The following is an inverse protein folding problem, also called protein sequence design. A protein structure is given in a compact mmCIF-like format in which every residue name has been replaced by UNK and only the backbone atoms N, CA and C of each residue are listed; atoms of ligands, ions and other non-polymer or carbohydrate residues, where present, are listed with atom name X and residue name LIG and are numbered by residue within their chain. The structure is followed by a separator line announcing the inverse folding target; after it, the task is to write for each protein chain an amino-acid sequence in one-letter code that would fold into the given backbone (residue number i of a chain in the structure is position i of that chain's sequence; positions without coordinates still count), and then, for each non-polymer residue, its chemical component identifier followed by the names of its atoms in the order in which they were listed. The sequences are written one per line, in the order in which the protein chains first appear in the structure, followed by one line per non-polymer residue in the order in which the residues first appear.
data_IF_662929106192
#
_entry.id   IF_662929106192
#
_cell.length_a   1.000
_cell.length_b   1.000
_cell.length_c   1.000
_cell.angle_alpha   90.00
_cell.angle_beta   90.00
_cell.angle_gamma   90.00
#
_symmetry.space_group_name_H-M   'P 1'
#
loop_
_entity.id
_entity.type
_entity.pdbx_description
1 polymer ?
#
# COMPACT_ATOMS: atom_id res chain seq x y z
N UNK A 1 39.02 -11.87 21.17
CA UNK A 1 37.89 -11.32 21.22
C UNK A 1 36.84 -11.68 21.14
N UNK A 2 36.02 -12.21 22.68
CA UNK A 2 35.19 -13.47 22.05
C UNK A 2 34.00 -12.95 21.86
N UNK A 3 33.02 -12.98 21.30
CA UNK A 3 31.31 -12.42 20.47
C UNK A 3 30.68 -13.78 21.79
N UNK A 4 30.24 -13.28 22.38
CA UNK A 4 29.09 -13.97 23.56
C UNK A 4 27.82 -14.16 22.22
N UNK A 5 27.61 -15.52 21.53
CA UNK A 5 26.48 -15.88 20.79
C UNK A 5 25.06 -16.10 21.70
N UNK A 6 25.08 -15.33 22.50
CA UNK A 6 24.04 -15.46 23.75
C UNK A 6 22.77 -14.85 23.27
N UNK A 7 22.69 -14.20 21.78
CA UNK A 7 21.30 -13.63 21.48
C UNK A 7 20.62 -14.41 20.34
N UNK A 8 20.66 -15.69 19.86
CA UNK A 8 20.26 -16.03 18.19
C UNK A 8 19.69 -17.95 18.87
N UNK A 9 18.53 -17.60 20.14
CA UNK A 9 18.40 -18.59 20.35
C UNK A 9 16.83 -18.43 20.61
N UNK A 10 16.10 -18.79 19.00
CA UNK A 10 14.54 -19.00 18.63
C UNK A 10 14.31 -19.47 17.77
N UNK A 11 14.15 -21.07 17.77
CA UNK A 11 13.60 -21.60 16.22
C UNK A 11 14.15 -21.72 14.88
N UNK A 12 15.63 -22.50 14.58
CA UNK A 12 16.09 -22.95 13.71
C UNK A 12 17.01 -23.83 14.25
N UNK A 13 16.71 -25.18 14.02
CA UNK A 13 17.50 -26.47 13.79
C UNK A 13 18.55 -26.04 13.24
N UNK A 14 19.98 -25.33 13.36
CA UNK A 14 20.95 -25.20 12.63
C UNK A 14 22.14 -26.45 13.20
N UNK A 15 21.34 -27.90 13.74
CA UNK A 15 21.75 -28.80 13.10
C UNK A 15 22.17 -29.86 12.49
N UNK A 16 23.26 -29.83 11.94
CA UNK A 16 23.26 -30.52 10.48
C UNK A 16 23.70 -29.91 8.92
N UNK A 17 24.36 -28.48 9.37
CA UNK A 17 24.41 -28.03 8.17
C UNK A 17 26.44 -28.28 8.03
N UNK A 18 27.13 -28.90 6.65
CA UNK A 18 28.50 -28.68 6.23
C UNK A 18 29.04 -27.02 7.17
N UNK A 19 30.10 -26.74 7.72
CA UNK A 19 30.39 -25.62 8.10
C UNK A 19 30.61 -24.51 7.06
N UNK A 20 30.98 -24.94 5.75
CA UNK A 20 30.96 -24.36 4.42
C UNK A 20 29.27 -23.32 4.30
N UNK A 21 28.18 -24.04 4.37
CA UNK A 21 26.67 -23.81 4.19
C UNK A 21 26.56 -23.17 5.56
N UNK A 22 27.19 -23.18 6.51
CA UNK A 22 26.77 -22.22 8.13
C UNK A 22 27.60 -21.06 7.88
N UNK A 23 28.66 -20.80 7.61
CA UNK A 23 29.52 -19.52 7.25
C UNK A 23 28.69 -18.68 5.81
N UNK A 24 27.94 -19.54 4.67
CA UNK A 24 27.21 -18.66 3.75
C UNK A 24 26.44 -18.62 4.75
N UNK A 25 25.24 -19.09 4.88
CA UNK A 25 23.82 -18.83 6.15
C UNK A 25 24.51 -17.22 7.08
N UNK A 26 24.99 -17.40 7.72
CA UNK A 26 25.79 -16.39 8.73
C UNK A 26 26.19 -15.08 7.71
N UNK A 27 26.94 -15.38 6.65
CA UNK A 27 27.68 -14.47 5.99
C UNK A 27 26.27 -13.95 5.35
N UNK A 28 25.56 -14.10 4.43
CA UNK A 28 24.21 -13.75 4.49
C UNK A 28 23.17 -13.45 5.49
N UNK A 29 23.07 -13.60 6.32
CA UNK A 29 22.43 -13.10 7.66
C UNK A 29 22.66 -11.71 8.21
N UNK A 30 24.14 -12.07 8.06
CA UNK A 30 24.62 -10.83 8.64
C UNK A 30 25.07 -9.40 7.51
N UNK A 31 25.04 -9.77 6.09
CA UNK A 31 24.32 -9.32 4.90
C UNK A 31 23.34 -8.56 5.08
N UNK A 32 22.22 -9.39 5.17
CA UNK A 32 20.99 -8.97 5.55
C UNK A 32 20.53 -8.08 6.53
N UNK A 33 21.49 -8.66 7.85
CA UNK A 33 20.93 -7.19 8.83
C UNK A 33 21.67 -6.49 8.67
N UNK A 34 23.31 -6.19 7.92
CA UNK A 34 23.93 -4.96 7.47
C UNK A 34 23.07 -4.18 6.49
N UNK A 35 22.52 -4.95 5.57
CA UNK A 35 21.73 -4.03 4.53
C UNK A 35 19.92 -3.30 4.91
N UNK A 36 19.54 -4.27 5.74
CA UNK A 36 18.28 -3.90 6.22
C UNK A 36 18.33 -2.76 7.32
N UNK A 37 19.78 -2.62 7.64
CA UNK A 37 20.06 -1.53 8.75
C UNK A 37 20.12 -0.20 7.70
N UNK A 38 20.75 -0.09 6.60
CA UNK A 38 20.81 0.58 5.71
C UNK A 38 19.84 1.73 5.44
N UNK A 39 18.42 1.40 5.06
CA UNK A 39 17.53 2.07 4.71
C UNK A 39 16.57 2.38 5.87
N UNK A 40 15.87 3.57 5.63
CA UNK A 40 15.31 4.28 6.33
C UNK A 40 13.34 3.93 5.71
N UNK A 41 12.52 3.39 6.18
CA UNK A 41 11.49 3.62 5.25
C UNK A 41 10.57 4.33 5.74
N UNK A 42 10.25 5.39 4.94
CA UNK A 42 9.29 6.50 5.17
C UNK A 42 7.94 6.49 4.43
N UNK A 43 6.79 6.16 5.11
CA UNK A 43 5.65 6.06 4.36
C UNK A 43 4.86 7.21 4.13
N UNK A 44 4.66 7.48 3.17
CA UNK A 44 4.25 9.01 2.62
C UNK A 44 2.57 9.26 2.76
N UNK A 45 1.81 8.72 4.00
CA UNK A 45 0.32 8.34 3.89
C UNK A 45 0.15 8.82 5.01
N UNK A 46 -1.03 9.74 5.67
CA UNK A 46 -1.80 9.43 6.98
C UNK A 46 -2.61 7.86 6.96
N UNK A 47 -3.37 7.48 6.17
CA UNK A 47 -3.85 5.97 5.80
C UNK A 47 -3.59 5.05 6.94
N UNK A 48 -4.19 5.08 8.15
CA UNK A 48 -4.20 3.73 8.96
C UNK A 48 -4.13 2.35 8.30
N UNK A 49 -4.73 2.29 7.05
CA UNK A 49 -4.78 1.10 6.41
C UNK A 49 -3.09 0.74 5.86
N UNK A 50 -2.87 1.47 5.50
CA UNK A 50 -1.34 1.58 4.84
C UNK A 50 -0.45 1.42 5.69
N UNK A 51 -0.80 1.74 7.08
CA UNK A 51 0.34 1.64 8.03
C UNK A 51 0.57 0.29 8.51
N UNK A 52 -1.34 -0.54 8.80
CA UNK A 52 -1.62 -1.86 9.06
C UNK A 52 -0.80 -2.61 8.42
N UNK A 53 -0.88 -2.57 6.62
CA UNK A 53 -0.31 -3.92 5.57
C UNK A 53 1.22 -3.77 5.86
N UNK A 54 1.86 -2.32 5.84
CA UNK A 54 3.31 -2.52 6.30
C UNK A 54 3.68 -3.33 7.41
N UNK A 55 2.91 -2.65 8.05
CA UNK A 55 3.26 -3.46 9.46
C UNK A 55 3.13 -5.00 9.64
N UNK A 56 2.25 -5.44 9.16
CA UNK A 56 1.62 -6.78 8.61
C UNK A 56 2.48 -7.60 8.18
N UNK A 57 3.38 -7.25 7.25
CA UNK A 57 5.00 -7.55 6.83
C UNK A 57 5.69 -6.98 7.76
N UNK A 58 6.02 -6.99 8.77
CA UNK A 58 7.25 -6.63 9.15
C UNK A 58 7.76 -5.50 9.32
N UNK A 59 7.55 -4.72 7.96
CA UNK A 59 8.12 -3.49 7.55
C UNK A 59 8.00 -2.47 9.30
N UNK A 60 9.72 -2.03 8.89
CA UNK A 60 9.80 -0.65 10.00
C UNK A 60 9.67 0.36 9.28
N UNK A 61 9.01 1.49 9.43
CA UNK A 61 8.89 2.59 8.63
C UNK A 61 8.37 3.62 9.64
N UNK A 62 8.40 4.94 9.54
CA UNK A 62 8.33 6.03 9.98
C UNK A 62 7.37 6.69 9.37
N UNK A 63 6.21 7.53 9.43
CA UNK A 63 5.15 8.39 8.98
C UNK A 63 5.65 9.64 8.50
N UNK A 64 5.72 10.58 7.26
CA UNK A 64 5.96 11.75 7.27
C UNK A 64 4.66 11.78 6.03
N UNK A 65 4.04 12.50 6.43
CA UNK A 65 2.76 12.93 6.11
C UNK A 65 2.58 13.62 4.19
N UNK A 66 2.31 13.16 2.98
CA UNK A 66 3.30 14.51 1.96
C UNK A 66 2.00 15.23 2.29
N UNK A 67 2.20 16.80 1.57
CA UNK A 67 1.39 18.10 1.40
C UNK A 67 1.23 18.28 0.22
N UNK A 68 1.84 17.59 -0.81
CA UNK A 68 1.54 17.14 -2.39
C UNK A 68 0.25 18.03 -2.60
N UNK A 69 -0.05 18.64 -3.67
CA UNK A 69 -1.33 19.32 -4.18
C UNK A 69 -2.04 18.00 -5.44
N UNK A 70 -2.84 17.20 -5.00
CA UNK A 70 -3.34 16.44 -5.96
C UNK A 70 -4.12 16.69 -6.88
N UNK A 71 -4.42 18.15 -6.77
CA UNK A 71 -5.21 18.75 -7.91
C UNK A 71 -4.37 19.35 -9.18
N UNK A 72 -3.13 19.22 -9.24
CA UNK A 72 -2.13 18.91 -10.10
C UNK A 72 -1.99 18.17 -10.97
N UNK A 73 -2.91 17.07 -10.98
CA UNK A 73 -2.87 16.06 -11.32
C UNK A 73 -4.63 15.90 -12.17
N UNK A 74 -4.41 15.91 -13.41
CA UNK A 74 -5.55 16.14 -14.02
C UNK A 74 -5.71 14.60 -14.24
N UNK A 75 -7.01 14.13 -14.27
CA UNK A 75 -7.80 12.32 -14.53
C UNK A 75 -8.03 12.51 -16.19
N UNK A 76 -8.36 13.73 -16.65
CA UNK A 76 -9.04 14.11 -17.89
C UNK A 76 -7.98 13.15 -18.93
N UNK A 77 -8.65 12.02 -19.85
CA UNK A 77 -7.52 11.78 -21.02
C UNK A 77 -6.56 10.29 -20.40
N UNK A 78 -6.27 10.40 -18.85
CA UNK A 78 -5.00 9.50 -18.73
C UNK A 78 -6.12 7.91 -18.26
N UNK A 79 -4.94 6.90 -18.24
CA UNK A 79 -5.99 5.33 -17.47
C UNK A 79 -6.12 5.77 -16.37
N UNK A 80 -7.07 5.23 -15.55
CA UNK A 80 -6.80 4.94 -13.92
C UNK A 80 -5.72 4.60 -13.91
N UNK A 81 -5.03 3.43 -14.08
CA UNK A 81 -3.72 3.29 -13.55
C UNK A 81 -2.59 3.98 -13.72
N UNK A 82 -2.51 4.83 -14.69
CA UNK A 82 -1.40 6.27 -14.77
C UNK A 82 -1.99 7.24 -14.34
N UNK A 83 -3.21 7.37 -13.42
CA UNK A 83 -3.42 8.38 -12.36
C UNK A 83 -2.87 8.38 -11.49
N UNK A 84 -3.32 6.97 -10.95
CA UNK A 84 -2.92 6.62 -9.61
C UNK A 84 -1.17 6.60 -9.37
N UNK A 85 -0.67 6.47 -10.22
CA UNK A 85 0.71 6.45 -10.43
C UNK A 85 1.62 7.77 -10.25
N UNK A 86 0.66 8.56 -10.94
CA UNK A 86 0.93 9.94 -10.73
C UNK A 86 0.54 10.69 -9.31
N UNK A 87 -0.34 10.53 -8.85
CA UNK A 87 -0.80 11.11 -7.62
C UNK A 87 0.79 10.43 -6.42
N UNK A 88 0.71 9.29 -6.42
CA UNK A 88 1.72 8.31 -6.08
C UNK A 88 2.69 9.08 -5.77
N UNK A 89 3.66 9.32 -7.23
CA UNK A 89 4.42 10.16 -7.85
C UNK A 89 4.50 10.94 -6.90
N UNK A 90 3.87 12.73 -6.92
CA UNK A 90 3.72 13.69 -6.47
C UNK A 90 3.92 13.78 -4.83
N UNK A 91 3.00 12.83 -4.38
CA UNK A 91 3.31 12.55 -3.21
C UNK A 91 4.64 11.91 -2.58
N UNK A 92 5.00 10.98 -3.13
CA UNK A 92 6.36 10.82 -3.16
C UNK A 92 7.42 12.09 -3.16
N UNK A 93 7.76 12.52 -3.96
CA UNK A 93 8.34 13.94 -4.31
C UNK A 93 8.48 15.18 -3.45
N UNK A 94 6.89 14.96 -2.68
CA UNK A 94 6.69 16.19 -1.66
C UNK A 94 6.98 16.03 -0.47
N UNK A 95 6.99 14.36 -0.38
CA UNK A 95 7.91 13.92 1.12
C UNK A 95 9.53 13.74 0.86
N UNK A 96 9.92 13.59 -0.37
CA UNK A 96 11.58 13.56 -0.90
C UNK A 96 12.15 14.99 -0.12
N UNK A 97 11.32 15.98 -0.17
CA UNK A 97 12.12 17.29 0.32
C UNK A 97 12.12 17.48 1.18
N UNK A 98 11.25 16.73 2.21
CA UNK A 98 10.87 16.97 3.91
C UNK A 98 12.44 16.21 4.46
N UNK A 99 13.07 15.67 3.57
CA UNK A 99 14.29 14.39 3.79
C UNK A 99 15.53 14.43 3.05
N UNK A 100 15.37 15.87 2.48
CA UNK A 100 16.14 15.51 1.28
C UNK A 100 18.30 14.97 1.62
N UNK A 101 18.42 15.50 3.17
CA UNK A 101 19.50 14.95 3.92
C UNK A 101 19.49 13.72 4.09
N UNK A 102 18.34 13.19 4.25
CA UNK A 102 18.74 11.64 4.79
C UNK A 102 18.95 10.81 3.21
N UNK A 103 19.86 10.57 3.65
CA UNK A 103 20.89 9.34 2.51
C UNK A 103 20.07 8.29 2.30
N UNK A 104 19.55 7.35 3.69
CA UNK A 104 18.82 6.37 3.67
C UNK A 104 17.54 6.26 3.28
N UNK A 105 16.97 7.19 3.43
CA UNK A 105 15.39 7.08 3.45
C UNK A 105 15.28 6.86 1.97
N UNK A 106 14.00 5.49 1.65
CA UNK A 106 13.51 4.73 1.00
C UNK A 106 11.70 5.50 1.08
N UNK A 107 11.19 6.40 0.07
CA UNK A 107 9.91 6.61 0.27
C UNK A 107 8.96 5.97 0.14
N UNK A 108 8.10 5.67 0.48
CA UNK A 108 6.99 4.96 -0.32
C UNK A 108 5.09 5.79 -0.25
N UNK A 109 4.76 5.60 -1.24
CA UNK A 109 4.17 6.52 -1.55
C UNK A 109 3.11 5.58 -2.16
N UNK A 110 1.12 5.79 -2.23
CA UNK A 110 0.16 5.52 -3.04
C UNK A 110 -0.90 6.15 -3.23
N UNK A 111 -1.36 5.76 -3.70
CA UNK A 111 -3.08 6.50 -3.75
C UNK A 111 -3.79 5.86 -4.48
N UNK A 112 -5.41 5.35 -3.78
CA UNK A 112 -5.94 4.27 -4.44
C UNK A 112 -7.60 5.39 -5.16
N UNK A 113 -8.21 4.50 -6.24
CA UNK A 113 -9.57 5.13 -6.56
C UNK A 113 -9.89 3.39 -6.69
N UNK A 114 -11.47 4.27 -7.16
CA UNK A 114 -12.32 3.17 -7.18
C UNK A 114 -13.18 3.61 -8.67
N UNK A 115 -13.66 2.90 -9.70
CA UNK A 115 -14.21 2.80 -11.03
C UNK A 115 -14.99 2.34 -11.08
N UNK A 116 -16.26 3.00 -11.58
CA UNK A 116 -17.25 2.04 -12.55
C UNK A 116 -17.41 3.05 -13.71
N UNK A 117 -17.32 1.94 -14.99
CA UNK A 117 -17.73 1.94 -16.63
C UNK A 117 -16.78 3.53 -16.83
N UNK A 118 -15.70 3.27 -16.05
CA UNK A 118 -14.19 3.90 -16.17
C UNK A 118 -14.58 5.36 -15.92
N UNK A 119 -15.46 5.61 -15.25
CA UNK A 119 -15.69 7.11 -14.18
C UNK A 119 -15.12 7.27 -12.85
N UNK A 120 -14.23 7.31 -12.10
CA UNK A 120 -14.02 7.47 -11.20
C UNK A 120 -14.50 8.25 -10.02
N UNK A 121 -14.71 7.37 -9.13
CA UNK A 121 -15.51 7.73 -7.51
C UNK A 121 -14.67 7.51 -6.63
N UNK A 122 -14.94 9.04 -6.02
CA UNK A 122 -14.05 9.57 -5.28
C UNK A 122 -14.58 9.63 -4.17
N UNK A 123 -14.16 10.35 -2.88
CA UNK A 123 -15.08 10.17 -1.67
C UNK A 123 -16.03 10.58 -1.78
N UNK A 124 -17.22 10.27 -0.97
CA UNK A 124 -18.70 11.29 -0.63
C UNK A 124 -18.44 12.24 0.08
N UNK A 125 -19.38 13.18 -0.51
CA UNK A 125 -19.42 14.91 -0.22
C UNK A 125 -20.13 15.04 1.32
N UNK A 126 -21.26 13.59 1.07
CA UNK A 126 -21.76 13.75 2.30
C UNK A 126 -22.39 12.37 2.15
N UNK A 127 -23.78 11.69 3.07
CA UNK A 127 -24.29 10.44 3.22
C UNK A 127 -25.46 10.43 1.82
N UNK A 128 -25.93 11.62 0.94
CA UNK A 128 -26.58 11.03 -0.07
C UNK A 128 -25.77 10.98 -1.13
N UNK A 129 -24.52 11.36 -1.81
CA UNK A 129 -23.72 11.17 -2.44
C UNK A 129 -23.02 9.71 -2.29
N UNK A 130 -22.91 9.61 -0.64
CA UNK A 130 -22.35 7.98 -0.46
C UNK A 130 -23.16 6.81 -1.18
N UNK A 131 -24.88 7.76 -0.87
CA UNK A 131 -26.26 6.65 -1.25
C UNK A 131 -25.75 6.18 -2.52
N UNK A 132 -25.85 7.38 -3.19
CA UNK A 132 -25.77 7.32 -4.71
C UNK A 132 -24.70 6.24 -5.46
N UNK A 133 -23.25 6.36 -4.78
CA UNK A 133 -22.34 5.90 -5.37
C UNK A 133 -22.66 4.35 -5.07
N UNK A 134 -22.96 3.91 -3.38
CA UNK A 134 -23.49 2.72 -3.35
C UNK A 134 -24.69 1.47 -3.66
N UNK A 135 -25.76 2.41 -4.65
CA UNK A 135 -26.55 2.21 -5.44
C UNK A 135 -26.07 2.08 -6.84
N UNK A 136 -25.17 2.50 -7.22
CA UNK A 136 -24.49 2.48 -8.53
C UNK A 136 -23.34 0.99 -8.60
N UNK A 137 -23.11 1.13 -7.42
CA UNK A 137 -22.36 -0.14 -7.33
C UNK A 137 -23.13 -1.50 -6.95
N UNK A 138 -24.21 -1.67 -6.35
CA UNK A 138 -25.22 -2.79 -6.36
C UNK A 138 -25.17 -3.68 -7.43
N UNK A 139 -24.74 -4.68 -6.82
CA UNK A 139 -25.12 -5.54 -7.89
C UNK A 139 -24.53 -5.88 -8.96
N UNK A 140 -23.24 -5.06 -9.03
CA UNK A 140 -22.10 -4.79 -9.99
C UNK A 140 -20.77 -4.59 -9.73
N UNK A 141 -19.64 -5.16 -11.11
CA UNK A 141 -18.48 -5.05 -10.81
C UNK A 141 -18.12 -4.00 -11.17
N UNK A 142 -16.52 -3.67 -10.05
CA UNK A 142 -16.22 -2.36 -10.25
C UNK A 142 -14.77 -2.68 -10.12
N UNK A 143 -13.67 -1.44 -10.62
CA UNK A 143 -12.34 -1.77 -10.21
C UNK A 143 -11.53 -0.66 -9.21
N UNK A 144 -10.95 -1.26 -8.63
CA UNK A 144 -9.86 -0.44 -7.45
C UNK A 144 -8.48 -0.46 -8.01
N UNK A 145 -8.26 0.54 -8.26
CA UNK A 145 -6.90 0.74 -8.62
C UNK A 145 -6.10 1.68 -7.34
N UNK A 146 -4.45 0.59 -6.99
CA UNK A 146 -4.05 1.52 -6.25
C UNK A 146 -2.83 1.37 -6.86
N UNK A 147 -2.18 2.76 -7.22
CA UNK A 147 -0.80 3.41 -7.53
C UNK A 147 -0.06 3.54 -6.35
N UNK A 148 1.51 2.55 -6.38
CA UNK A 148 2.68 3.40 -5.82
C UNK A 148 3.55 3.87 -5.97
N UNK A 149 4.44 4.06 -5.34
CA UNK A 149 5.57 4.53 -5.52
C UNK A 149 7.00 4.78 -4.90
N UNK A 150 8.27 4.34 -4.85
CA UNK A 150 9.28 3.49 -4.40
C UNK A 150 10.23 4.62 -4.74
N UNK A 151 10.92 5.80 -4.01
CA UNK A 151 12.05 6.58 -4.21
C UNK A 151 12.60 6.57 -3.49
N UNK A 152 13.94 6.46 -3.49
CA UNK A 152 15.42 6.39 -3.14
C UNK A 152 16.04 7.82 -3.10
N UNK A 153 16.02 8.66 -1.73
CA UNK A 153 16.31 10.11 -1.55
C UNK A 153 18.00 10.29 -1.84
N UNK A 154 18.58 9.15 -1.80
CA UNK A 154 20.15 9.29 -1.94
C UNK A 154 20.37 9.85 -3.46
N UNK A 155 19.54 9.28 -4.36
CA UNK A 155 20.21 9.52 -6.00
C UNK A 155 18.63 9.82 -6.60
N UNK A 156 17.65 9.78 -5.58
CA UNK A 156 16.10 10.18 -6.60
C UNK A 156 15.70 9.23 -7.74
N UNK A 157 16.25 7.70 -7.65
CA UNK A 157 15.52 6.63 -8.21
C UNK A 157 14.36 6.28 -7.86
N UNK A 158 13.59 6.16 -9.02
CA UNK A 158 12.08 6.36 -8.58
C UNK A 158 11.52 5.33 -9.73
N UNK A 159 10.92 4.54 -8.51
CA UNK A 159 9.24 3.54 -9.36
C UNK A 159 8.36 3.58 -9.14
N UNK A 160 7.63 3.76 -10.01
CA UNK A 160 6.04 3.95 -9.85
C UNK A 160 5.01 2.70 -10.60
N UNK A 161 4.49 2.27 -9.94
CA UNK A 161 3.81 0.90 -10.56
C UNK A 161 2.19 1.29 -9.97
N UNK A 162 1.19 0.13 -10.39
CA UNK A 162 -0.26 0.47 -10.42
C UNK A 162 -0.52 -1.32 -10.62
N UNK A 163 -1.59 -1.41 -9.12
CA UNK A 163 -2.40 -2.63 -9.39
C UNK A 163 -3.69 -2.56 -9.45
N UNK A 164 -4.78 -3.15 -10.47
CA UNK A 164 -5.98 -3.48 -10.54
C UNK A 164 -6.33 -4.87 -10.16
N UNK A 165 -7.79 -4.06 -9.30
CA UNK A 165 -8.68 -5.35 -8.88
C UNK A 165 -9.83 -5.40 -9.19
N UNK A 166 -10.49 -6.50 -9.56
CA UNK A 166 -12.02 -6.12 -9.77
C UNK A 166 -12.65 -6.32 -8.54
N UNK A 167 -13.76 -6.12 -8.23
CA UNK A 167 -14.51 -6.19 -6.79
C UNK A 167 -16.02 -6.30 -7.25
N UNK A 168 -16.77 -7.08 -6.79
CA UNK A 168 -18.17 -7.20 -7.16
C UNK A 168 -18.87 -7.55 -6.28
N UNK A 169 -19.85 -6.30 -5.66
CA UNK A 169 -20.52 -6.14 -5.03
C UNK A 169 -21.80 -7.21 -4.95
N UNK A 170 -22.52 -7.27 -4.36
CA UNK A 170 -23.68 -7.93 -3.61
C UNK A 170 -25.04 -7.50 -4.49
N UNK A 171 -25.97 -7.26 -4.48
CA UNK A 171 -27.32 -6.91 -4.68
C UNK A 171 -27.92 -6.17 -3.18
N UNK A 172 -27.77 -5.20 -2.97
CA UNK A 172 -28.07 -4.07 -2.09
C UNK A 172 -29.21 -3.60 -1.97
N UNK A 173 -29.80 -3.87 -0.58
CA UNK A 173 -31.54 -2.95 -0.71
C UNK A 173 -31.03 -1.66 -0.23
N UNK A 174 -32.48 -0.86 -0.26
CA UNK A 174 -32.00 0.53 0.64
C UNK A 174 -31.67 0.34 1.67
N UNK A 175 -32.73 -0.42 2.22
CA UNK A 175 -32.23 -0.71 3.82
C UNK A 175 -30.62 -1.02 4.04
N UNK A 176 -30.06 -2.08 3.72
CA UNK A 176 -28.83 -2.36 3.86
C UNK A 176 -27.56 -0.94 3.06
N UNK A 177 -28.08 -0.23 2.52
CA UNK A 177 -26.96 0.98 1.90
C UNK A 177 -27.63 2.00 3.57
N UNK A 178 -28.58 2.22 3.61
CA UNK A 178 -29.09 3.28 4.69
C UNK A 178 -27.82 2.51 6.34
N UNK A 179 -28.29 1.60 6.57
CA UNK A 179 -27.73 1.10 7.27
C UNK A 179 -25.97 1.27 7.77
N UNK A 180 -25.85 0.87 6.32
CA UNK A 180 -23.93 1.14 6.23
C UNK A 180 -23.63 2.62 6.53
N UNK A 181 -24.54 3.64 5.76
CA UNK A 181 -24.24 4.74 5.78
C UNK A 181 -24.33 5.30 7.18
N UNK A 182 -25.19 4.80 7.79
CA UNK A 182 -25.35 5.39 9.35
C UNK A 182 -24.05 4.67 9.89
N UNK A 183 -23.31 3.93 9.94
CA UNK A 183 -22.48 3.47 10.64
C UNK A 183 -21.19 4.42 10.70
N UNK A 184 -21.23 5.52 9.77
CA UNK A 184 -19.77 6.62 9.05
C UNK A 184 -19.22 6.27 8.61
N UNK A 185 -18.86 5.10 8.71
CA UNK A 185 -17.86 3.86 7.40
C UNK A 185 -17.23 4.69 5.87
N UNK A 186 -18.40 5.06 5.40
CA UNK A 186 -18.15 5.68 3.82
C UNK A 186 -17.29 6.31 4.00
N UNK A 187 -17.31 7.61 4.80
CA UNK A 187 -17.01 9.10 4.61
C UNK A 187 -15.14 9.41 4.18
N UNK A 188 -14.40 8.90 4.52
CA UNK A 188 -13.36 8.89 3.99
C UNK A 188 -12.91 7.19 2.93
N UNK A 189 -14.29 7.34 2.26
CA UNK A 189 -13.29 6.19 1.06
C UNK A 189 -13.63 6.80 0.03
N UNK A 190 -12.84 5.92 -0.82
CA UNK A 190 -13.25 6.19 -2.21
C UNK A 190 -14.24 5.62 -2.90
N UNK A 191 -14.96 5.52 -3.55
CA UNK A 191 -16.72 4.74 -4.03
C UNK A 191 -17.52 4.44 -2.53
N UNK A 192 -17.37 5.01 -1.80
CA UNK A 192 -18.36 5.14 -0.25
C UNK A 192 -18.01 3.83 0.16
N UNK A 193 -16.84 3.18 0.33
CA UNK A 193 -17.24 1.84 1.10
C UNK A 193 -15.45 1.28 1.36
N UNK A 194 -15.28 0.63 2.46
CA UNK A 194 -14.19 -0.11 2.62
C UNK A 194 -13.86 -1.77 2.64
N UNK A 195 -13.74 -2.52 1.80
CA UNK A 195 -13.36 -3.71 1.93
C UNK A 195 -13.33 -4.59 3.48
N UNK A 196 -12.41 -3.65 4.07
CA UNK A 196 -12.46 -3.86 5.88
C UNK A 196 -13.48 -3.77 7.01
N UNK A 197 -13.63 -4.61 7.96
CA UNK A 197 -15.31 -3.76 8.45
C UNK A 197 -16.05 -4.33 8.00
N UNK A 198 -17.04 -3.36 8.39
CA UNK A 198 -18.48 -3.92 8.00
C UNK A 198 -18.95 -3.80 6.36
N UNK A 199 -17.69 -2.80 5.30
CA UNK A 199 -18.19 -2.89 3.99
C UNK A 199 -17.65 -3.97 3.47
N UNK A 200 -17.04 -4.82 4.31
CA UNK A 200 -16.56 -6.51 3.87
C UNK A 200 -17.69 -7.21 3.45
N UNK A 201 -19.15 -6.74 4.14
CA UNK A 201 -20.72 -7.37 3.82
C UNK A 201 -21.51 -6.96 2.89
N UNK A 202 -20.63 -6.32 1.64
CA UNK A 202 -21.01 -5.35 0.66
C UNK A 202 -20.53 -6.42 -0.84
N UNK A 203 -19.36 -7.05 -0.74
CA UNK A 203 -18.80 -7.54 -1.27
C UNK A 203 -18.94 -9.14 -1.71
N UNK A 204 -19.12 -9.34 -2.36
CA UNK A 204 -19.86 -10.58 -3.15
C UNK A 204 -18.31 -11.82 -3.12
N UNK A 205 -17.26 -10.77 -3.69
CA UNK A 205 -16.40 -11.50 -4.49
C UNK A 205 -14.86 -10.40 -4.68
N UNK A 206 -13.40 -10.75 -5.01
CA UNK A 206 -12.97 -10.23 -5.74
C UNK A 206 -12.17 -10.97 -6.82
N UNK A 207 -11.40 -10.37 -7.65
CA UNK A 207 -10.65 -11.04 -8.74
C UNK A 207 -9.53 -9.79 -8.69
N UNK A 208 -8.03 -10.77 -8.04
CA UNK A 208 -7.08 -9.56 -7.83
C UNK A 208 -6.56 -10.06 -6.58
N UNK A 209 -5.63 -8.71 -5.66
CA UNK A 209 -5.09 -8.55 -4.94
C UNK A 209 -6.19 -7.91 -3.50
N UNK A 210 -6.37 -8.44 -2.49
CA UNK A 210 -6.90 -8.14 -1.81
C UNK A 210 -6.13 -6.84 -0.95
N UNK A 211 -4.91 -6.46 -0.68
CA UNK A 211 -4.13 -5.60 -0.24
C UNK A 211 -4.14 -4.62 -1.21
N UNK A 212 -4.14 -4.22 -2.51
CA UNK A 212 -4.57 -3.54 -3.15
C UNK A 212 -5.86 -2.48 -2.96
N UNK A 213 -6.82 -3.22 -2.95
CA UNK A 213 -7.81 -2.86 -2.60
C UNK A 213 -8.48 -2.05 -0.98
N UNK A 214 -7.73 -2.92 -0.08
CA UNK A 214 -7.24 -1.82 1.12
C UNK A 214 -6.45 -1.03 0.90
N UNK A 215 -5.83 -0.46 0.20
CA UNK A 215 -5.20 0.51 -0.28
C UNK A 215 -3.41 0.75 -0.87
N UNK A 216 -2.80 -0.64 -0.42
CA UNK A 216 -1.54 -0.93 -0.48
C UNK A 216 -1.31 -2.17 -1.44
N UNK A 217 -1.04 -2.70 -2.37
CA UNK A 217 -0.38 -3.91 -2.90
C UNK A 217 1.25 -4.37 -2.36
N UNK A 218 0.75 -4.96 -1.47
CA UNK A 218 2.20 -5.35 -0.36
C UNK A 218 2.92 -6.15 -0.88
N UNK A 219 2.29 -7.13 -1.81
CA UNK A 219 3.15 -8.21 -2.44
C UNK A 219 4.22 -7.29 -3.43
N UNK A 220 3.11 -6.60 -4.78
CA UNK A 220 3.90 -6.24 -5.47
C UNK A 220 4.72 -4.88 -5.55
N UNK A 221 4.55 -4.36 -4.10
CA UNK A 221 5.68 -3.88 -2.98
C UNK A 221 6.90 -4.09 -3.14
N UNK A 222 6.97 -5.53 -2.70
CA UNK A 222 7.98 -6.35 -1.79
C UNK A 222 8.25 -6.62 -3.07
N UNK A 223 8.18 -7.20 -4.06
CA UNK A 223 8.88 -7.67 -5.66
C UNK A 223 9.12 -6.22 -6.17
N UNK A 224 8.89 -5.11 -6.01
CA UNK A 224 9.76 -4.10 -6.19
C UNK A 224 10.76 -3.51 -5.90
N UNK A 225 10.61 -3.42 -4.27
CA UNK A 225 11.95 -3.33 -3.47
C UNK A 225 12.88 -4.06 -3.93
N UNK A 226 12.98 -5.78 -3.91
CA UNK A 226 13.57 -6.82 -4.03
C UNK A 226 14.52 -6.29 -5.39
N UNK A 227 13.32 -6.37 -6.75
CA UNK A 227 14.00 -6.35 -7.93
C UNK A 227 14.72 -4.91 -8.37
N UNK A 228 13.83 -4.08 -7.87
CA UNK A 228 14.36 -2.22 -8.67
C UNK A 228 15.53 -2.11 -7.11
N UNK A 229 15.08 -1.98 -5.98
CA UNK A 229 16.36 -1.11 -5.28
C UNK A 229 17.12 -2.33 -4.21
N UNK A 230 17.28 -3.59 -4.36
CA UNK A 230 17.80 -4.36 -4.11
C UNK A 230 17.36 -4.56 -2.38
N UNK A 231 16.27 -4.50 -1.76
CA UNK A 231 15.82 -4.50 -0.92
C UNK A 231 15.05 -5.45 -0.70
N UNK A 232 14.83 -6.40 0.40
CA UNK A 232 14.27 -7.85 0.81
C UNK A 232 13.48 -7.24 2.27
N UNK A 233 12.41 -7.60 2.56
CA UNK A 233 11.33 -7.14 3.00
C UNK A 233 11.42 -8.64 4.04
N UNK A 234 11.66 -9.99 3.28
CA UNK A 234 11.69 -11.05 3.90
C UNK A 234 12.48 -11.72 4.81
#
# INVERSE_FOLDING_TARGET
MYFDAKGLTSDFDIVGLPSSDLLVYLLRTLYYETENNMYRFILASQSPRRKELLKNIGAEFEVIVSDADESAVSGDGITPGLYVRELALIKAAATAKKVLKDKKAVIIAADTIVTLDGKILGKPKDDNSAREMLSSLSGRKHEVYTGYCVMRVKDGYTVCKSVKTDVYFKELTQEKINAYIATGEPSDKAGAYGIQGIGGLLVEKIDGDYANVVGLPVSALADTLESEFDINIL
#
